data_IF_148669590676
#
_entry.id   IF_148669590676
#
_cell.length_a   1.000
_cell.length_b   1.000
_cell.length_c   1.000
_cell.angle_alpha   90.00
_cell.angle_beta   90.00
_cell.angle_gamma   90.00
#
_symmetry.space_group_name_H-M   'P 1'
#
loop_
_entity.id
_entity.type
_entity.pdbx_description
1 polymer ?
#
# COMPACT_ATOMS: atom_id res chain seq x y z
N UNK A 1 11.09 -15.39 9.42
CA UNK A 1 9.95 -16.36 9.00
C UNK A 1 10.64 -17.03 8.34
N UNK A 2 10.10 -18.71 8.14
CA UNK A 2 11.03 -19.80 7.41
C UNK A 2 9.86 -19.79 6.55
N UNK A 3 10.45 -19.47 5.05
CA UNK A 3 9.09 -19.72 4.09
C UNK A 3 9.79 -20.94 2.83
N UNK A 4 9.66 -21.70 2.40
CA UNK A 4 9.66 -22.84 1.71
C UNK A 4 10.00 -22.64 0.43
N UNK A 5 10.35 -22.07 -0.21
CA UNK A 5 10.14 -21.23 -1.85
C UNK A 5 9.94 -22.67 -2.92
N UNK A 6 10.31 -24.16 -2.46
CA UNK A 6 10.00 -24.74 -3.46
C UNK A 6 8.17 -25.16 -2.97
N UNK A 7 7.39 -24.44 -2.20
CA UNK A 7 5.79 -24.41 -2.60
C UNK A 7 5.64 -22.89 -3.40
N UNK A 8 6.74 -22.26 -3.79
CA UNK A 8 5.84 -21.10 -4.08
C UNK A 8 4.89 -21.34 -5.40
N UNK A 9 3.94 -20.58 -5.73
CA UNK A 9 3.31 -20.27 -6.45
C UNK A 9 3.52 -19.00 -7.47
N UNK A 10 3.99 -19.53 -9.20
CA UNK A 10 4.14 -18.50 -9.85
C UNK A 10 2.83 -17.89 -10.13
N UNK A 11 2.55 -16.15 -9.71
CA UNK A 11 1.72 -15.39 -10.28
C UNK A 11 1.83 -14.48 -11.04
N UNK A 12 1.80 -15.25 -12.55
CA UNK A 12 2.40 -14.30 -13.55
C UNK A 12 1.54 -13.84 -14.36
N UNK A 13 1.27 -12.40 -14.41
CA UNK A 13 0.12 -11.82 -14.98
C UNK A 13 0.01 -11.13 -16.21
N UNK A 14 -1.17 -11.38 -16.84
CA UNK A 14 -0.99 -10.70 -18.44
C UNK A 14 -0.99 -9.30 -18.48
N UNK A 15 -1.09 -8.04 -19.38
CA UNK A 15 -1.42 -6.88 -19.07
C UNK A 15 -2.86 -6.71 -19.21
N UNK A 16 -3.02 -5.85 -18.29
CA UNK A 16 -4.70 -5.99 -18.05
C UNK A 16 -5.38 -6.92 -17.08
N UNK A 17 -4.23 -7.76 -16.64
CA UNK A 17 -4.70 -8.68 -15.12
C UNK A 17 -4.54 -8.21 -13.96
N UNK A 18 -5.08 -8.74 -13.10
CA UNK A 18 -4.80 -8.23 -11.45
C UNK A 18 -4.84 -9.90 -10.72
N UNK A 19 -4.05 -9.85 -9.90
CA UNK A 19 -4.14 -10.86 -8.32
C UNK A 19 -4.63 -10.02 -7.33
N UNK A 20 -5.84 -10.57 -6.86
CA UNK A 20 -6.27 -10.53 -5.00
C UNK A 20 -5.75 -11.28 -4.14
N UNK A 21 -4.92 -11.01 -3.36
CA UNK A 21 -4.79 -11.66 -1.87
C UNK A 21 -5.07 -10.90 -0.59
N UNK A 22 -4.53 -11.93 0.63
CA UNK A 22 -4.34 -11.13 1.62
C UNK A 22 -2.86 -10.37 1.91
N UNK A 23 -3.14 -9.52 2.64
CA UNK A 23 -1.90 -9.19 2.95
C UNK A 23 -1.00 -9.85 3.84
N UNK A 24 -1.46 -10.62 4.52
CA UNK A 24 -0.38 -11.90 5.41
C UNK A 24 0.14 -13.15 4.10
N UNK A 25 -0.15 -12.81 3.01
CA UNK A 25 0.05 -13.52 2.21
C UNK A 25 2.11 -13.34 1.50
N UNK A 26 2.63 -14.60 2.00
CA UNK A 26 4.27 -13.92 1.67
C UNK A 26 4.04 -13.97 0.29
N UNK A 27 5.20 -12.85 -0.21
CA UNK A 27 5.29 -12.89 -1.38
C UNK A 27 6.87 -12.24 -1.81
N UNK A 28 7.40 -12.58 -3.11
CA UNK A 28 8.26 -11.59 -3.50
C UNK A 28 8.40 -11.71 -4.93
N UNK A 29 9.20 -11.20 -5.87
CA UNK A 29 9.59 -11.14 -7.34
C UNK A 29 11.23 -11.21 -7.08
N UNK A 30 11.18 -12.02 -8.28
CA UNK A 30 12.62 -12.13 -8.75
C UNK A 30 13.25 -10.75 -9.32
N UNK A 31 14.34 -10.18 -9.53
CA UNK A 31 15.08 -9.05 -10.06
C UNK A 31 14.31 -9.59 -11.81
N UNK A 32 13.85 -8.02 -12.02
CA UNK A 32 13.41 -7.84 -13.40
C UNK A 32 15.00 -7.87 -14.58
N UNK A 33 14.67 -8.79 -15.53
CA UNK A 33 16.08 -9.14 -16.47
C UNK A 33 15.70 -8.56 -17.58
N UNK A 34 14.18 -7.99 -18.06
CA UNK A 34 13.92 -7.59 -18.99
C UNK A 34 14.61 -6.39 -19.39
N UNK A 35 14.58 -5.53 -20.09
CA UNK A 35 14.89 -4.16 -20.68
C UNK A 35 14.02 -3.24 -20.27
N UNK A 36 13.07 -3.95 -20.43
CA UNK A 36 11.40 -2.96 -19.88
C UNK A 36 11.38 -2.95 -18.21
N UNK A 37 10.46 -1.79 -17.97
CA UNK A 37 10.08 -1.34 -16.67
C UNK A 37 8.98 -2.04 -16.62
N UNK A 38 9.16 -3.02 -15.25
CA UNK A 38 8.01 -3.99 -14.67
C UNK A 38 7.32 -3.01 -14.06
N UNK A 39 6.29 -2.04 -14.59
CA UNK A 39 5.11 -1.40 -13.43
C UNK A 39 4.12 -2.07 -13.16
N UNK A 40 3.41 -2.08 -11.77
CA UNK A 40 2.65 -2.78 -11.03
C UNK A 40 1.54 -1.42 -10.30
N UNK A 41 0.50 -1.47 -10.29
CA UNK A 41 -0.34 -0.64 -9.09
C UNK A 41 -0.89 -1.89 -8.05
N UNK A 42 -0.25 -1.36 -6.89
CA UNK A 42 -0.65 -2.20 -5.59
C UNK A 42 -2.19 -1.43 -5.00
N UNK A 43 -3.62 -1.83 -4.88
CA UNK A 43 -4.30 -1.07 -4.09
C UNK A 43 -4.41 -2.20 -2.84
N UNK A 44 -4.48 -1.32 -1.28
CA UNK A 44 -4.89 -1.71 0.06
C UNK A 44 -6.53 -1.66 -0.11
N UNK A 45 -7.08 -2.42 0.47
CA UNK A 45 -8.26 -2.60 0.81
C UNK A 45 -8.49 -2.65 2.29
N UNK A 46 -9.55 -1.82 2.77
CA UNK A 46 -9.78 -2.37 4.45
C UNK A 46 -10.97 -1.76 4.97
N UNK A 47 -10.86 -2.35 6.04
CA UNK A 47 -12.44 -2.07 6.90
C UNK A 47 -12.74 -1.02 7.16
N UNK A 48 -13.28 0.23 7.34
CA UNK A 48 -13.13 1.37 8.39
C UNK A 48 -13.06 0.87 9.78
N UNK A 49 -14.18 -0.25 10.15
CA UNK A 49 -13.57 -1.09 11.92
C UNK A 49 -12.22 -1.13 12.19
N UNK A 50 -11.37 -1.39 10.95
CA UNK A 50 -9.86 -1.45 11.82
C UNK A 50 -9.40 -0.09 12.24
N UNK A 51 -8.17 -0.30 13.09
CA UNK A 51 -7.83 0.83 13.28
C UNK A 51 -6.34 0.43 13.50
N UNK A 52 -5.36 1.74 13.63
CA UNK A 52 -4.18 0.72 14.25
C UNK A 52 -4.00 1.44 15.39
N UNK A 53 -3.10 0.52 16.02
CA UNK A 53 -2.79 0.11 17.42
C UNK A 53 -2.25 1.21 18.23
N UNK A 54 -1.51 2.11 17.48
CA UNK A 54 -0.92 3.61 17.90
C UNK A 54 -1.79 4.72 17.97
N UNK A 55 -3.03 4.55 17.42
CA UNK A 55 -3.70 5.34 17.76
C UNK A 55 -3.82 6.23 16.21
N UNK A 56 -2.73 6.66 15.38
CA UNK A 56 -2.21 7.12 14.23
C UNK A 56 -3.49 6.63 13.64
N UNK A 57 -3.88 8.40 12.61
CA UNK A 57 -5.32 7.85 11.14
C UNK A 57 -4.22 7.98 10.41
N UNK A 58 -4.54 7.29 9.48
CA UNK A 58 -3.80 6.86 7.77
C UNK A 58 -4.79 7.24 7.30
N UNK A 59 -4.31 8.20 5.93
CA UNK A 59 -5.18 8.59 4.74
C UNK A 59 -5.72 7.38 3.89
N UNK A 60 -7.40 7.90 4.04
CA UNK A 60 -7.44 6.72 3.40
C UNK A 60 -8.97 7.52 1.89
N UNK A 61 -9.06 6.24 0.91
CA UNK A 61 -10.01 7.24 0.32
C UNK A 61 -11.30 6.24 0.82
N UNK A 62 -12.28 6.83 0.55
CA UNK A 62 -13.15 6.04 0.94
C UNK A 62 -14.19 5.87 -0.22
N UNK A 63 -13.82 4.66 -0.65
CA UNK A 63 -14.57 4.01 -1.80
C UNK A 63 -15.77 3.41 -1.87
N UNK A 64 -16.40 2.89 -0.86
CA UNK A 64 -17.91 2.41 -0.69
C UNK A 64 -18.39 2.57 0.87
N UNK A 65 -19.86 2.70 0.87
CA UNK A 65 -20.09 2.42 2.15
C UNK A 65 -20.07 4.58 2.86
N UNK A 66 -20.17 4.11 3.93
CA UNK A 66 -20.07 5.26 5.14
C UNK A 66 -19.32 5.21 6.02
N UNK A 67 -18.68 6.26 6.65
CA UNK A 67 -17.81 5.90 7.68
C UNK A 67 -18.44 6.47 9.00
N UNK A 68 -18.83 5.66 10.03
CA UNK A 68 -19.43 5.58 11.07
C UNK A 68 -18.24 5.48 12.06
N UNK A 69 -16.77 5.00 12.31
CA UNK A 69 -15.93 4.87 13.37
C UNK A 69 -15.23 6.44 13.23
N UNK A 70 -14.73 6.95 12.37
CA UNK A 70 -14.10 7.81 11.83
C UNK A 70 -12.57 7.66 12.20
N UNK A 71 -12.02 6.31 12.23
CA UNK A 71 -10.84 5.49 12.84
C UNK A 71 -9.41 6.35 11.69
N UNK A 72 -9.61 6.47 10.34
CA UNK A 72 -8.81 6.77 9.39
C UNK A 72 -8.94 8.55 9.11
N UNK A 73 -8.58 9.19 8.52
CA UNK A 73 -8.63 10.35 7.74
C UNK A 73 -9.30 9.89 6.47
N UNK A 74 -10.24 11.11 5.99
CA UNK A 74 -11.14 10.66 4.80
C UNK A 74 -10.20 11.70 3.53
N UNK A 75 -9.53 10.61 2.76
CA UNK A 75 -8.87 11.68 1.62
C UNK A 75 -10.05 12.37 0.45
N UNK A 76 -9.91 14.04 0.42
CA UNK A 76 -10.50 14.60 -0.31
C UNK A 76 -10.36 14.08 -1.75
N UNK A 77 -10.74 14.29 -2.83
CA UNK A 77 -11.02 13.69 -4.02
C UNK A 77 -9.72 14.36 -4.89
N UNK A 78 -9.06 14.34 -5.69
CA UNK A 78 -7.72 14.54 -5.96
C UNK A 78 -8.49 16.31 -7.32
N UNK A 79 -7.54 17.03 -6.83
CA UNK A 79 -7.89 18.51 -7.63
C UNK A 79 -7.55 18.63 -9.30
N UNK A 80 -7.10 17.72 -9.41
CA UNK A 80 -6.74 17.42 -10.81
C UNK A 80 -5.26 16.65 -10.77
N UNK A 81 -4.87 16.14 -12.66
CA UNK A 81 -4.30 15.41 -12.91
C UNK A 81 -2.63 16.07 -12.54
N UNK A 82 -2.11 15.20 -11.93
CA UNK A 82 -0.42 16.05 -11.67
C UNK A 82 -0.71 17.57 -10.49
N UNK A 83 -1.72 17.29 -9.72
CA UNK A 83 -1.77 18.59 -9.27
C UNK A 83 -0.44 18.66 -7.70
N UNK A 84 0.27 19.44 -7.72
CA UNK A 84 0.92 19.69 -7.01
C UNK A 84 0.57 19.59 -5.16
N UNK A 85 -0.27 20.24 -4.57
CA UNK A 85 -1.12 19.63 -3.56
C UNK A 85 -1.27 18.38 -3.30
N UNK A 86 -1.98 17.63 -4.21
CA UNK A 86 -2.50 16.10 -4.14
C UNK A 86 -0.85 16.00 -3.60
N UNK A 87 0.02 15.81 -4.34
CA UNK A 87 1.58 15.31 -4.31
C UNK A 87 1.86 15.60 -3.13
N UNK A 88 1.91 17.07 -2.45
CA UNK A 88 2.51 17.01 -1.10
C UNK A 88 1.55 16.51 -0.06
N UNK A 89 -0.18 16.07 -0.22
CA UNK A 89 -0.43 15.01 0.76
C UNK A 89 -0.13 14.23 0.31
N UNK A 90 0.07 13.36 -0.60
CA UNK A 90 0.65 11.77 -0.79
C UNK A 90 1.87 12.18 -0.04
N UNK A 91 2.69 12.56 -0.13
CA UNK A 91 4.18 12.76 0.28
C UNK A 91 4.12 12.77 1.98
N UNK A 92 3.35 13.60 2.79
CA UNK A 92 3.35 13.61 4.13
C UNK A 92 2.45 12.33 4.68
N UNK A 93 1.63 11.92 3.93
CA UNK A 93 0.55 10.49 4.12
C UNK A 93 1.95 9.38 4.22
N UNK A 94 2.94 9.55 3.05
CA UNK A 94 4.18 8.34 2.93
C UNK A 94 5.07 8.38 3.76
N UNK A 95 5.56 9.89 4.49
CA UNK A 95 6.52 9.68 5.63
C UNK A 95 5.82 9.25 7.19
N UNK A 96 4.41 9.30 6.93
CA UNK A 96 3.74 9.04 8.32
C UNK A 96 3.39 7.64 8.32
N UNK A 97 3.56 7.19 7.23
CA UNK A 97 3.72 5.88 7.12
C UNK A 97 4.69 4.90 7.18
N UNK A 98 6.07 5.68 7.05
CA UNK A 98 7.71 5.43 7.03
C UNK A 98 7.55 5.69 8.26
N UNK A 99 7.27 6.29 8.95
CA UNK A 99 7.70 6.33 9.99
C UNK A 99 7.07 4.95 11.20
N UNK A 100 6.36 4.64 10.77
CA UNK A 100 5.45 3.59 11.67
C UNK A 100 6.11 1.89 11.36
N UNK A 101 6.41 2.08 9.75
CA UNK A 101 6.87 0.81 9.31
C UNK A 101 8.46 0.65 9.71
N UNK A 102 8.91 1.69 9.59
CA UNK A 102 10.47 1.52 10.10
C UNK A 102 11.00 1.58 11.56
N UNK A 103 9.75 1.81 12.69
CA UNK A 103 10.14 2.02 13.78
C UNK A 103 11.05 0.83 14.72
N UNK A 104 11.92 1.85 14.68
CA UNK A 104 13.07 0.47 15.58
C UNK A 104 13.89 -0.40 14.36
N UNK A 105 13.71 -0.04 13.45
CA UNK A 105 15.05 -0.19 12.40
C UNK A 105 15.85 0.52 11.96
N UNK A 106 16.83 0.31 11.20
CA UNK A 106 17.70 1.13 10.89
C UNK A 106 17.54 1.52 9.33
N UNK A 107 16.53 0.44 8.61
CA UNK A 107 16.27 0.84 7.31
C UNK A 107 15.86 2.28 6.95
N UNK A 108 15.08 3.29 7.90
CA UNK A 108 14.98 4.45 7.54
C UNK A 108 16.03 5.75 6.79
N UNK A 109 17.03 5.08 6.50
CA UNK A 109 18.28 5.59 5.77
C UNK A 109 18.39 5.51 4.45
N UNK A 110 17.45 4.87 3.28
CA UNK A 110 17.37 4.76 2.13
C UNK A 110 16.51 5.63 1.34
#
# INVERSE_FOLDING_TARGET
VNVREADAVHAALKVGQASMHHEHLFHASDPNTAYDRCMGTAIRCIKLAMRQEDGTKSLVALVAGQDDYGHFELAAPPKGRLHLDDFEICRQDAKRKDAILFKGSDASKM
#
